data_IF_045005745570
#
_entry.id   IF_045005745570
#
_cell.length_a   1.000
_cell.length_b   1.000
_cell.length_c   1.000
_cell.angle_alpha   90.00
_cell.angle_beta   90.00
_cell.angle_gamma   90.00
#
_symmetry.space_group_name_H-M   'P 1'
#
loop_
_entity.id
_entity.type
_entity.pdbx_description
1 polymer ?
#
# COMPACT_ATOMS: atom_id res chain seq x y z
N UNK A 1 20.81 7.80 8.76
CA UNK A 1 19.09 7.64 9.28
C UNK A 1 18.45 8.25 7.44
N UNK A 2 18.91 8.72 6.98
CA UNK A 2 18.18 9.28 5.42
C UNK A 2 18.66 9.07 4.02
N UNK A 3 18.82 7.67 3.96
CA UNK A 3 19.12 7.08 2.47
C UNK A 3 18.09 6.87 1.62
N UNK A 4 17.31 6.42 2.19
CA UNK A 4 15.72 5.80 1.32
C UNK A 4 14.55 7.29 1.25
N UNK A 5 14.77 8.33 1.78
CA UNK A 5 13.59 9.29 2.14
C UNK A 5 14.21 10.52 1.50
N UNK A 6 14.28 10.62 0.66
CA UNK A 6 14.50 11.81 -0.41
C UNK A 6 14.16 11.94 -1.66
N UNK A 7 12.43 11.88 -1.58
CA UNK A 7 11.22 11.92 -2.71
C UNK A 7 11.59 10.89 -4.05
N UNK A 8 12.65 9.84 -3.47
CA UNK A 8 12.89 8.77 -4.70
C UNK A 8 11.99 7.45 -4.65
N UNK A 9 11.39 7.25 -5.84
CA UNK A 9 10.31 6.80 -6.08
C UNK A 9 10.86 5.42 -6.06
N UNK A 10 10.26 4.32 -5.80
CA UNK A 10 11.03 2.83 -5.52
C UNK A 10 10.27 1.90 -6.39
N UNK A 11 10.71 0.85 -6.54
CA UNK A 11 9.88 0.13 -7.32
C UNK A 11 9.77 -1.16 -5.73
N UNK A 12 8.19 -1.87 -6.29
CA UNK A 12 7.57 -2.56 -5.16
C UNK A 12 8.86 -3.66 -4.84
N UNK A 13 9.80 -4.22 -5.65
CA UNK A 13 10.81 -5.09 -5.31
C UNK A 13 11.72 -4.40 -4.62
N UNK A 14 12.37 -2.88 -5.00
CA UNK A 14 13.11 -2.18 -4.40
C UNK A 14 12.96 -2.19 -3.19
N UNK A 15 11.41 -1.33 -3.14
CA UNK A 15 10.98 -1.07 -1.44
C UNK A 15 11.40 -1.93 -0.79
N UNK A 16 10.46 -3.42 -0.70
CA UNK A 16 10.68 -4.41 -0.13
C UNK A 16 12.19 -4.80 0.59
N UNK A 17 13.37 -4.87 -0.26
CA UNK A 17 14.48 -5.29 0.06
C UNK A 17 14.91 -3.93 1.42
N UNK A 18 14.45 -2.88 0.74
CA UNK A 18 14.66 -1.84 2.02
C UNK A 18 14.00 -1.32 2.83
N UNK A 19 13.13 -2.77 3.11
CA UNK A 19 12.15 -2.73 4.26
C UNK A 19 10.96 -1.53 4.30
N UNK A 20 10.66 -0.98 3.22
CA UNK A 20 9.85 0.17 3.03
C UNK A 20 8.29 -0.50 3.34
N UNK A 21 8.35 -1.80 2.82
CA UNK A 21 6.51 -2.09 2.49
C UNK A 21 7.16 -4.04 2.97
N UNK A 22 6.05 -4.10 4.06
CA UNK A 22 5.83 -5.77 4.39
C UNK A 22 6.26 -6.86 3.40
N UNK A 23 5.27 -6.56 2.36
CA UNK A 23 4.87 -7.61 1.59
C UNK A 23 5.02 -7.26 0.05
N UNK A 24 5.20 -7.89 -1.13
CA UNK A 24 4.50 -7.64 -2.02
C UNK A 24 3.50 -8.33 -2.85
N UNK A 25 2.54 -8.06 -3.25
CA UNK A 25 1.84 -9.28 -3.69
C UNK A 25 0.22 -7.95 -4.02
N UNK A 26 -0.57 -9.32 -4.34
CA UNK A 26 -2.33 -8.25 -5.17
C UNK A 26 -3.38 -8.06 -3.87
N UNK A 27 -4.30 -7.78 -4.10
CA UNK A 27 -5.44 -7.74 -3.38
C UNK A 27 -5.65 -8.59 -2.19
N UNK A 28 -5.88 -9.64 -2.55
CA UNK A 28 -5.45 -10.88 -2.40
C UNK A 28 -4.81 -11.13 -0.98
N UNK A 29 -3.26 -11.01 -1.20
CA UNK A 29 -2.70 -11.58 -0.39
C UNK A 29 -2.41 -10.01 0.78
N UNK A 30 -3.24 -9.01 0.37
CA UNK A 30 -3.23 -8.02 1.35
C UNK A 30 -4.20 -8.31 2.45
N UNK A 31 -5.85 -8.83 1.93
CA UNK A 31 -6.30 -9.46 2.60
C UNK A 31 -6.23 -10.43 3.93
N UNK A 32 -5.37 -11.25 3.09
CA UNK A 32 -4.82 -12.31 4.11
C UNK A 32 -4.10 -11.92 4.88
N UNK A 33 -3.20 -10.88 4.83
CA UNK A 33 -2.19 -10.71 6.44
C UNK A 33 -3.47 -9.74 6.63
N UNK A 34 -3.68 -9.16 6.43
CA UNK A 34 -5.02 -8.38 7.32
C UNK A 34 -6.02 -9.14 8.12
N UNK A 35 -5.77 -10.33 7.73
CA UNK A 35 -7.36 -11.92 7.81
C UNK A 35 -5.97 -11.92 9.54
N UNK A 36 -4.70 -12.75 9.25
CA UNK A 36 -3.57 -13.29 9.82
C UNK A 36 -3.61 -12.12 10.89
N UNK A 37 -3.51 -10.49 10.65
CA UNK A 37 -2.88 -9.62 12.02
C UNK A 37 -4.34 -9.36 12.58
N UNK A 38 -5.64 -9.40 11.97
CA UNK A 38 -6.43 -9.41 12.89
C UNK A 38 -6.87 -11.03 13.58
N UNK A 39 -6.64 -11.84 13.78
CA UNK A 39 -6.94 -13.38 14.20
C UNK A 39 -8.03 -13.23 13.37
N UNK A 40 -8.53 -13.31 12.68
CA UNK A 40 -9.84 -13.89 11.78
C UNK A 40 -9.59 -15.05 10.48
N UNK A 41 -10.16 -16.47 11.02
CA UNK A 41 -10.39 -17.79 9.74
C UNK A 41 -9.82 -17.08 8.47
N UNK A 42 -9.33 -17.57 7.71
CA UNK A 42 -8.95 -17.21 6.37
C UNK A 42 -10.19 -17.70 5.46
N UNK A 43 -10.76 -18.75 5.89
CA UNK A 43 -12.21 -19.18 5.15
C UNK A 43 -13.33 -18.37 5.48
N UNK A 44 -13.40 -17.34 6.88
CA UNK A 44 -14.41 -16.28 6.80
C UNK A 44 -14.71 -15.77 5.42
N UNK A 45 -15.61 -15.31 5.24
CA UNK A 45 -15.87 -14.45 4.40
C UNK A 45 -16.36 -12.78 4.89
N UNK A 46 -15.06 -11.99 4.38
CA UNK A 46 -14.97 -10.81 4.62
C UNK A 46 -15.57 -9.34 3.79
N UNK A 47 -16.41 -8.34 3.97
CA UNK A 47 -16.57 -7.82 3.43
C UNK A 47 -15.79 -6.28 3.30
N UNK A 48 -15.40 -6.29 1.79
CA UNK A 48 -14.69 -4.66 1.36
C UNK A 48 -15.53 -3.63 1.25
N UNK A 49 -15.24 -2.71 2.07
CA UNK A 49 -15.72 -1.29 1.92
C UNK A 49 -14.56 -0.29 1.01
N UNK A 50 -15.32 -0.07 -0.17
CA UNK A 50 -14.25 1.05 -0.99
C UNK A 50 -14.46 2.79 0.10
N UNK A 51 -13.46 2.94 0.72
CA UNK A 51 -14.36 4.31 1.42
C UNK A 51 -13.44 5.23 -0.13
N UNK A 52 -14.36 6.07 -1.33
CA UNK A 52 -13.47 7.03 -1.89
C UNK A 52 -13.52 8.61 -0.30
N UNK A 53 -12.20 8.94 -0.30
CA UNK A 53 -12.13 10.11 0.62
C UNK A 53 -11.98 11.18 -0.71
N UNK A 54 -12.78 12.36 -0.91
CA UNK A 54 -12.08 13.09 -2.13
C UNK A 54 -11.12 13.83 -1.95
N UNK A 55 -9.77 13.52 -1.78
CA UNK A 55 -8.64 13.91 -2.09
C UNK A 55 -7.90 13.55 -2.44
N UNK A 56 -7.83 13.53 -4.10
CA UNK A 56 -6.41 13.24 -5.13
C UNK A 56 -5.68 14.34 -4.79
N UNK A 57 -4.80 14.70 -3.77
CA UNK A 57 -3.47 15.29 -3.36
C UNK A 57 -2.86 15.57 -4.37
N UNK A 58 -2.84 14.78 -5.81
CA UNK A 58 -1.89 14.97 -6.53
C UNK A 58 -1.85 15.68 -7.93
N UNK A 59 -3.33 16.38 -7.86
CA UNK A 59 -3.88 17.07 -9.08
C UNK A 59 -2.79 18.38 -9.01
N UNK A 60 -1.67 18.39 -8.28
CA UNK A 60 -1.63 19.84 -8.26
C UNK A 60 -0.12 19.64 -9.01
N UNK A 61 0.57 18.66 -9.32
CA UNK A 61 1.82 18.91 -10.51
C UNK A 61 1.89 18.64 -11.96
N UNK A 62 0.59 18.98 -12.64
CA UNK A 62 0.62 19.07 -14.19
C UNK A 62 -0.26 20.13 -14.56
N UNK A 63 -0.10 21.00 -14.52
CA UNK A 63 -0.85 22.24 -15.41
C UNK A 63 0.64 23.22 -15.62
N UNK A 64 1.30 23.28 -16.84
CA UNK A 64 2.47 24.14 -17.29
C UNK A 64 1.23 25.50 -17.71
N UNK A 65 1.60 26.43 -17.32
CA UNK A 65 0.80 27.68 -18.53
C UNK A 65 1.04 28.05 -19.63
#
# INVERSE_FOLDING_TARGET
MEEVAQGRVWTGKHAASHGLVDAIGGLSCAIAIAKLKANIPQDRQVGLRIHFDDVCLFDNFMIPL
#
